data_IF_885261564447
#
_entry.id   IF_885261564447
#
_cell.length_a   1.000
_cell.length_b   1.000
_cell.length_c   1.000
_cell.angle_alpha   90.00
_cell.angle_beta   90.00
_cell.angle_gamma   90.00
#
_symmetry.space_group_name_H-M   'P 1'
#
loop_
_entity.id
_entity.type
_entity.pdbx_description
1 polymer ?
#
# COMPACT_ATOMS: atom_id res chain seq x y z
N UNK A 1 -44.62 -20.06 15.24
CA UNK A 1 -43.32 -19.79 15.45
C UNK A 1 -42.27 -20.63 14.00
N UNK A 2 -42.73 -20.92 13.41
CA UNK A 2 -41.44 -21.91 12.44
C UNK A 2 -41.11 -20.92 11.25
N UNK A 3 -41.78 -19.55 10.79
CA UNK A 3 -41.17 -18.53 9.73
C UNK A 3 -40.16 -17.22 10.44
N UNK A 4 -40.26 -16.79 11.37
CA UNK A 4 -39.12 -15.58 12.07
C UNK A 4 -37.91 -16.63 12.22
N UNK A 5 -37.88 -17.35 12.78
CA UNK A 5 -36.38 -18.15 12.93
C UNK A 5 -35.40 -18.54 11.53
N UNK A 6 -35.92 -18.88 10.24
CA UNK A 6 -35.63 -18.49 8.68
C UNK A 6 -35.03 -17.39 8.21
N UNK A 7 -35.47 -16.29 8.93
CA UNK A 7 -35.04 -15.00 8.79
C UNK A 7 -33.68 -14.63 8.95
N UNK A 8 -33.85 -14.81 10.26
CA UNK A 8 -32.46 -14.73 11.51
C UNK A 8 -31.34 -15.23 10.55
N UNK A 9 -31.32 -16.12 10.10
CA UNK A 9 -29.96 -17.26 9.63
C UNK A 9 -29.74 -16.61 8.31
N UNK A 10 -30.70 -15.82 7.96
CA UNK A 10 -30.16 -15.46 6.48
C UNK A 10 -29.32 -14.13 6.57
N UNK A 11 -29.34 -13.13 7.78
CA UNK A 11 -29.07 -11.89 7.87
C UNK A 11 -27.77 -12.25 8.59
N UNK A 12 -27.33 -13.12 9.15
CA UNK A 12 -26.12 -13.39 9.92
C UNK A 12 -25.49 -13.48 8.33
N UNK A 13 -25.46 -14.42 7.16
CA UNK A 13 -24.28 -14.44 6.09
C UNK A 13 -24.32 -13.35 5.30
N UNK A 14 -24.73 -12.23 5.96
CA UNK A 14 -24.94 -11.20 4.92
C UNK A 14 -23.51 -10.03 5.81
N UNK A 15 -23.07 -10.23 6.26
CA UNK A 15 -22.05 -9.27 6.50
C UNK A 15 -20.74 -9.38 5.90
N UNK A 16 -20.51 -8.26 5.29
CA UNK A 16 -19.59 -8.47 4.25
C UNK A 16 -17.95 -8.47 5.17
N UNK A 17 -17.33 -9.31 5.31
CA UNK A 17 -15.84 -9.41 5.54
C UNK A 17 -15.54 -8.09 5.10
N UNK A 18 -15.28 -7.06 5.61
CA UNK A 18 -14.54 -5.98 5.46
C UNK A 18 -13.40 -6.25 5.05
N UNK A 19 -12.90 -6.85 3.59
CA UNK A 19 -11.33 -7.47 3.43
C UNK A 19 -10.56 -6.42 3.48
N UNK A 20 -9.92 -6.26 4.55
CA UNK A 20 -8.49 -5.01 4.58
C UNK A 20 -7.97 -5.32 3.34
N UNK A 21 -7.57 -4.37 2.54
CA UNK A 21 -6.90 -4.11 1.48
C UNK A 21 -5.34 -4.55 1.63
N UNK A 22 -5.24 -5.21 0.71
CA UNK A 22 -3.80 -5.82 0.98
C UNK A 22 -2.80 -5.15 -0.33
N UNK A 23 -1.72 -4.29 -0.08
CA UNK A 23 -0.48 -3.72 -0.78
C UNK A 23 0.72 -4.08 -0.35
N UNK A 24 1.30 -4.24 -1.77
CA UNK A 24 2.59 -4.11 -1.58
C UNK A 24 3.47 -3.00 -1.04
N UNK A 25 4.63 -3.40 -0.50
CA UNK A 25 5.22 -2.69 1.02
C UNK A 25 6.94 -2.38 0.70
N UNK A 26 7.43 -1.77 -0.33
CA UNK A 26 8.64 -1.67 -0.30
C UNK A 26 9.30 -0.21 -0.28
N UNK A 27 10.42 0.12 0.29
CA UNK A 27 11.28 1.44 0.16
C UNK A 27 12.55 1.43 0.01
N UNK A 28 13.16 2.68 -1.14
CA UNK A 28 14.27 3.04 -1.24
C UNK A 28 14.41 4.06 0.25
N UNK A 29 14.91 4.09 0.51
CA UNK A 29 15.48 5.30 1.71
C UNK A 29 16.99 5.42 1.41
N UNK A 30 17.17 6.76 0.43
CA UNK A 30 18.02 7.35 0.41
C UNK A 30 18.71 8.30 1.97
N UNK A 31 19.88 7.79 2.47
CA UNK A 31 20.09 8.91 3.75
C UNK A 31 21.16 9.84 3.38
N UNK A 32 20.88 11.34 3.80
CA UNK A 32 21.73 12.56 3.66
C UNK A 32 22.29 13.17 5.20
N UNK A 33 23.36 12.42 4.86
CA UNK A 33 24.18 13.06 6.21
C UNK A 33 25.20 14.69 6.15
N UNK A 34 24.04 15.91 6.78
CA UNK A 34 25.14 16.87 6.60
C UNK A 34 25.91 17.61 8.18
N UNK A 35 26.56 18.28 7.35
CA UNK A 35 27.56 18.37 9.06
C UNK A 35 26.62 19.84 9.45
N UNK A 36 27.34 20.49 10.31
CA UNK A 36 26.89 21.60 11.03
C UNK A 36 26.50 22.87 9.86
N UNK A 37 27.55 22.77 8.90
CA UNK A 37 27.10 23.79 8.42
C UNK A 37 26.19 23.77 6.64
N UNK A 38 25.32 22.98 6.88
CA UNK A 38 24.67 21.92 6.26
C UNK A 38 25.35 21.65 4.40
N UNK A 39 26.46 21.10 4.68
CA UNK A 39 27.30 20.49 3.39
C UNK A 39 27.37 19.11 3.73
N UNK A 40 26.53 18.10 2.39
CA UNK A 40 26.44 16.97 2.17
C UNK A 40 27.77 15.94 2.71
N UNK A 41 28.43 15.32 3.97
CA UNK A 41 28.99 14.70 3.81
C UNK A 41 29.34 13.51 3.25
N UNK A 42 27.76 12.50 3.92
CA UNK A 42 28.04 11.40 3.25
C UNK A 42 26.29 11.12 2.95
N UNK A 43 25.96 10.37 2.18
CA UNK A 43 24.97 9.64 1.45
C UNK A 43 25.24 8.01 1.45
N UNK A 44 23.79 7.40 2.04
CA UNK A 44 23.85 5.76 1.70
C UNK A 44 22.30 5.33 1.34
N UNK A 45 21.63 4.48 0.77
CA UNK A 45 20.75 4.01 0.55
C UNK A 45 20.98 2.73 1.24
N UNK A 46 19.27 2.38 1.54
CA UNK A 46 18.92 1.05 2.59
C UNK A 46 17.48 0.81 1.33
N UNK A 47 17.58 -0.27 1.06
CA UNK A 47 16.21 -1.07 0.10
C UNK A 47 15.92 -1.59 1.49
N UNK A 48 14.23 -1.76 1.72
CA UNK A 48 13.14 -2.36 2.63
C UNK A 48 12.20 -2.81 1.45
N UNK A 49 12.14 -4.12 1.79
CA UNK A 49 11.15 -5.22 0.76
C UNK A 49 10.44 -6.13 1.78
N UNK A 50 8.86 -5.66 1.99
CA UNK A 50 8.03 -6.14 3.00
C UNK A 50 7.28 -7.34 2.65
N UNK A 51 7.36 -7.17 0.99
CA UNK A 51 5.90 -8.18 0.72
C UNK A 51 4.52 -7.32 0.80
N UNK A 52 3.78 -8.26 0.55
CA UNK A 52 2.44 -7.92 1.18
C UNK A 52 1.76 -7.93 2.27
N UNK A 53 1.65 -6.77 2.26
CA UNK A 53 1.51 -6.24 3.78
C UNK A 53 -0.26 -5.49 4.06
N UNK A 54 -1.49 -6.01 5.14
CA UNK A 54 -2.61 -6.06 5.48
C UNK A 54 -2.80 -3.82 5.64
N UNK A 55 -3.56 -3.21 4.80
CA UNK A 55 -3.75 -1.92 5.43
C UNK A 55 -4.34 -1.76 6.26
N UNK A 56 -3.91 -1.12 7.16
CA UNK A 56 -5.23 -0.56 7.96
C UNK A 56 -6.29 -0.05 7.89
N UNK A 57 -7.42 0.43 8.67
CA UNK A 57 -8.95 0.40 8.42
C UNK A 57 -8.80 2.04 6.89
N UNK A 58 -7.97 3.05 7.96
CA UNK A 58 -8.19 4.11 7.53
C UNK A 58 -7.08 4.44 5.91
N UNK A 59 -6.16 3.25 5.59
CA UNK A 59 -5.63 3.67 4.22
C UNK A 59 -6.03 2.72 3.12
N UNK A 60 -6.78 3.37 2.74
CA UNK A 60 -7.91 2.80 1.56
C UNK A 60 -7.24 2.65 0.01
N UNK A 61 -5.90 2.94 0.14
CA UNK A 61 -5.37 2.95 -1.35
C UNK A 61 -3.87 2.26 -1.46
N UNK A 62 -3.79 1.41 -2.17
CA UNK A 62 -2.62 1.06 -2.31
C UNK A 62 -1.96 2.16 -3.43
N UNK A 63 -0.46 2.44 -3.18
CA UNK A 63 0.38 3.92 -4.53
C UNK A 63 1.86 3.17 -4.03
N UNK A 64 2.15 3.55 -5.16
CA UNK A 64 2.97 3.97 -5.89
C UNK A 64 3.73 5.16 -6.21
N UNK A 65 4.26 5.59 -5.30
CA UNK A 65 4.77 7.31 -4.80
C UNK A 65 6.02 7.33 -5.14
N UNK A 66 6.56 8.93 -5.94
CA UNK A 66 7.61 9.43 -6.44
C UNK A 66 9.04 9.51 -5.24
N UNK A 67 9.77 9.71 -5.35
CA UNK A 67 10.64 10.36 -4.27
C UNK A 67 10.40 11.27 -3.56
N UNK A 68 9.83 11.56 -2.01
CA UNK A 68 9.82 12.46 -1.69
C UNK A 68 10.74 12.87 0.06
N UNK A 69 10.71 13.94 0.38
CA UNK A 69 11.23 13.73 1.72
C UNK A 69 10.43 12.96 2.76
N UNK A 70 11.10 12.55 3.67
CA UNK A 70 11.13 11.08 4.67
C UNK A 70 10.61 12.44 6.03
N UNK A 71 10.78 13.93 5.93
CA UNK A 71 10.15 15.01 6.94
C UNK A 71 8.66 15.26 6.72
N UNK A 72 8.33 14.87 5.19
CA UNK A 72 6.83 15.07 4.73
C UNK A 72 6.18 13.90 4.50
N UNK A 73 6.85 12.59 4.40
CA UNK A 73 6.51 11.27 4.58
C UNK A 73 6.11 11.60 6.03
N UNK A 74 6.55 11.96 7.25
CA UNK A 74 6.50 11.87 8.38
C UNK A 74 4.89 12.41 8.89
N UNK A 75 4.61 13.24 8.08
CA UNK A 75 2.87 13.99 8.00
C UNK A 75 2.03 13.34 7.21
N UNK A 76 2.05 12.06 6.14
CA UNK A 76 1.31 11.38 5.81
C UNK A 76 0.65 10.45 7.27
N UNK A 77 -0.73 10.04 6.66
CA UNK A 77 -1.60 9.33 7.76
C UNK A 77 -0.82 7.88 7.82
N UNK A 78 -0.22 7.20 6.67
CA UNK A 78 0.58 6.20 6.71
C UNK A 78 1.60 6.24 7.98
N UNK A 79 2.47 7.30 7.87
CA UNK A 79 3.33 7.55 9.28
C UNK A 79 3.02 7.71 10.55
N UNK A 80 0.94 7.85 10.51
CA UNK A 80 0.89 7.49 11.74
C UNK A 80 0.61 5.80 12.29
N UNK A 81 0.54 5.08 11.08
CA UNK A 81 0.51 3.42 10.97
C UNK A 81 1.79 2.94 12.11
N UNK A 82 1.37 2.11 13.02
CA UNK A 82 2.24 1.25 13.79
C UNK A 82 3.00 0.03 13.33
N UNK A 83 2.70 0.45 12.03
CA UNK A 83 3.78 -0.70 11.37
C UNK A 83 5.47 -1.08 11.29
N UNK A 84 5.72 -1.71 10.93
CA UNK A 84 7.54 -2.25 10.81
C UNK A 84 7.94 -0.91 9.79
N UNK A 85 7.03 -1.21 8.21
CA UNK A 85 7.40 -0.23 7.24
C UNK A 85 7.12 0.92 7.81
N UNK A 86 6.82 2.04 8.35
CA UNK A 86 6.30 2.88 8.78
C UNK A 86 8.11 3.21 10.11
N UNK A 87 7.79 2.20 10.70
CA UNK A 87 9.39 2.44 12.02
C UNK A 87 10.80 3.05 10.77
N UNK A 88 10.82 1.66 9.54
CA UNK A 88 11.81 1.34 8.71
C UNK A 88 12.11 2.93 8.45
N UNK A 89 11.12 3.93 7.69
CA UNK A 89 11.29 4.81 6.73
C UNK A 89 11.63 5.81 7.88
N UNK A 90 10.57 6.18 8.67
CA UNK A 90 10.49 7.08 9.76
C UNK A 90 11.65 7.44 10.76
N UNK A 91 12.76 6.16 10.88
CA UNK A 91 13.69 6.37 11.43
C UNK A 91 15.07 7.11 10.71
N UNK A 92 14.67 7.25 9.71
CA UNK A 92 15.96 7.75 8.55
C UNK A 92 15.81 9.49 8.45
N UNK A 93 16.71 10.11 7.12
CA UNK A 93 16.60 11.73 7.23
C UNK A 93 17.20 11.69 5.74
N UNK A 94 16.30 12.28 5.33
CA UNK A 94 17.01 12.34 3.57
C UNK A 94 15.62 11.86 2.70
N UNK A 95 15.57 11.18 1.48
CA UNK A 95 14.21 10.49 1.02
C UNK A 95 13.72 9.72 0.73
N UNK A 96 12.82 9.07 0.19
CA UNK A 96 11.92 7.85 0.34
C UNK A 96 11.28 7.68 -0.80
N UNK A 97 11.34 6.76 -1.77
CA UNK A 97 11.02 6.20 -2.70
C UNK A 97 9.76 4.61 -2.75
N UNK A 98 8.80 4.48 -3.28
CA UNK A 98 8.57 3.07 -2.71
C UNK A 98 6.68 2.69 -3.20
N UNK A 99 6.33 2.25 -2.62
CA UNK A 99 4.85 1.44 -2.17
C UNK A 99 4.67 1.24 -0.66
N UNK A 100 3.14 1.57 -0.82
CA UNK A 100 2.58 1.26 0.15
C UNK A 100 0.91 1.55 0.73
N UNK A 101 0.55 1.08 1.76
CA UNK A 101 -1.05 1.47 1.71
C UNK A 101 -1.01 3.18 1.99
N UNK A 102 -1.76 4.06 1.63
CA UNK A 102 -2.00 5.67 2.24
C UNK A 102 -3.48 5.48 2.36
N UNK A 103 -3.88 6.59 2.49
CA UNK A 103 -5.48 6.98 2.81
C UNK A 103 -5.55 7.41 1.40
N UNK A 104 -6.98 7.95 1.09
CA UNK A 104 -6.78 8.83 -0.21
C UNK A 104 -7.06 10.25 -0.39
N UNK A 105 -6.75 10.71 1.23
CA UNK A 105 -6.55 12.22 1.18
C UNK A 105 -4.39 12.23 1.07
N UNK A 106 -4.15 11.45 1.24
CA UNK A 106 -2.45 11.39 1.14
C UNK A 106 -2.05 11.33 -0.39
N UNK A 107 -3.15 10.27 -0.94
CA UNK A 107 -2.88 10.19 -2.18
C UNK A 107 -3.23 11.25 -3.27
N UNK A 108 -3.90 12.52 -2.69
CA UNK A 108 -4.60 13.69 -3.43
C UNK A 108 -3.39 14.79 -3.19
N UNK A 109 -2.61 14.87 -1.73
CA UNK A 109 -1.53 15.35 -1.71
C UNK A 109 -0.77 15.36 -2.57
N UNK A 110 -0.49 14.16 -2.40
CA UNK A 110 0.67 13.41 -3.45
C UNK A 110 0.64 13.41 -4.38
N UNK A 111 -0.23 13.95 -4.88
CA UNK A 111 -0.61 14.09 -6.17
C UNK A 111 -0.50 11.96 -7.19
N UNK A 112 -0.56 11.47 -6.49
CA UNK A 112 -0.32 10.13 -7.13
C UNK A 112 -1.73 9.61 -7.92
N UNK A 113 -2.21 10.46 -8.10
CA UNK A 113 -3.52 10.62 -9.31
C UNK A 113 -3.20 11.11 -10.27
N UNK A 114 -1.83 11.95 -10.39
CA UNK A 114 -1.66 12.70 -11.58
C UNK A 114 -0.52 11.56 -12.52
N UNK A 115 -0.36 11.42 -13.50
CA UNK A 115 0.41 10.17 -14.30
C UNK A 115 1.84 11.37 -14.63
N UNK A 116 2.93 11.21 -13.83
CA UNK A 116 4.07 11.63 -14.68
C UNK A 116 4.73 10.72 -14.67
N UNK A 117 5.52 10.18 -13.79
CA UNK A 117 6.05 8.55 -13.80
C UNK A 117 5.62 7.87 -12.55
N UNK A 118 5.16 6.33 -12.62
CA UNK A 118 5.14 5.70 -11.78
C UNK A 118 5.95 3.70 -11.73
N UNK A 119 6.87 4.33 -12.55
CA UNK A 119 7.80 3.11 -13.09
C UNK A 119 7.22 1.69 -13.16
N UNK A 120 7.01 1.65 -14.35
CA UNK A 120 6.03 -0.18 -14.74
C UNK A 120 4.76 0.64 -15.87
N UNK A 121 4.39 -0.26 -16.77
CA UNK A 121 2.97 -0.38 -17.09
C UNK A 121 1.96 -0.61 -16.71
N UNK A 122 1.39 0.25 -15.94
CA UNK A 122 0.33 0.56 -15.11
C UNK A 122 -0.89 1.62 -15.67
N UNK A 123 -1.98 0.86 -15.57
CA UNK A 123 -2.92 2.02 -16.12
C UNK A 123 -3.46 3.38 -15.21
N UNK A 124 -3.31 5.12 -16.03
CA UNK A 124 -3.63 6.30 -15.45
C UNK A 124 -3.54 6.80 -14.51
N UNK A 125 -3.18 5.81 -13.66
CA UNK A 125 -3.19 6.64 -11.60
C UNK A 125 -1.82 5.96 -11.40
N UNK A 126 -1.21 6.13 -10.37
CA UNK A 126 -0.25 5.61 -9.20
C UNK A 126 -0.54 5.08 -8.06
N UNK A 127 -2.09 5.26 -8.19
CA UNK A 127 -2.88 4.57 -6.67
C UNK A 127 -4.19 3.85 -7.22
N UNK A 128 -4.60 2.82 -6.52
CA UNK A 128 -5.52 1.61 -6.73
C UNK A 128 -6.12 1.42 -5.67
N UNK A 129 -7.44 0.66 -5.64
CA UNK A 129 -8.25 -0.12 -4.70
C UNK A 129 -8.18 -1.49 -4.13
N UNK A 130 -7.49 -1.74 -5.05
CA UNK A 130 -7.87 -3.52 -5.14
C UNK A 130 -6.99 -4.30 -4.57
N UNK A 131 -6.78 -5.30 -4.05
CA UNK A 131 -5.56 -6.10 -3.66
C UNK A 131 -4.40 -6.00 -4.80
N UNK A 132 -3.23 -6.07 -4.25
CA UNK A 132 -1.88 -5.98 -4.95
C UNK A 132 -1.58 -5.25 -5.95
N UNK A 133 -2.47 -4.58 -6.75
CA UNK A 133 -2.41 -3.65 -7.47
C UNK A 133 -1.29 -2.64 -8.41
N UNK A 134 -0.57 -2.13 -7.34
CA UNK A 134 0.99 -1.71 -7.28
C UNK A 134 1.59 -2.19 -7.79
N UNK A 135 1.63 -3.49 -7.79
CA UNK A 135 2.62 -4.69 -7.94
C UNK A 135 2.73 -4.75 -9.32
N UNK A 136 4.02 -5.57 -9.66
CA UNK A 136 4.81 -5.85 -11.31
C UNK A 136 3.52 -7.52 -11.34
N UNK A 137 2.88 -7.30 -11.54
CA UNK A 137 2.31 -9.01 -12.15
C UNK A 137 3.13 -9.90 -12.78
N UNK A 138 3.77 -10.66 -12.35
CA UNK A 138 4.11 -11.65 -12.43
C UNK A 138 3.86 -12.99 -11.40
N UNK A 139 3.31 -13.99 -12.09
CA UNK A 139 2.67 -15.20 -11.62
C UNK A 139 1.25 -15.13 -11.31
N UNK A 140 0.17 -15.89 -12.09
CA UNK A 140 -0.70 -17.01 -12.12
C UNK A 140 -2.14 -16.32 -12.00
N UNK A 141 -2.49 -15.77 -12.94
CA UNK A 141 -4.04 -16.00 -13.36
C UNK A 141 -4.57 -17.72 -13.80
N UNK A 142 -3.99 -18.42 -13.03
CA UNK A 142 -4.62 -19.86 -13.74
C UNK A 142 -5.08 -21.02 -12.33
N UNK A 143 -6.59 -21.00 -11.34
CA UNK A 143 -6.93 -22.02 -10.79
C UNK A 143 -8.29 -21.24 -10.91
N UNK A 144 -9.05 -21.00 -11.44
CA UNK A 144 -10.53 -20.89 -11.06
C UNK A 144 -11.52 -21.82 -12.30
N UNK A 145 -11.11 -22.47 -12.59
CA UNK A 145 -11.47 -23.24 -14.47
C UNK A 145 -12.28 -24.96 -13.39
N UNK A 146 -11.42 -25.92 -12.69
CA UNK A 146 -11.21 -27.05 -12.24
C UNK A 146 -13.12 -27.41 -11.17
N UNK A 147 -13.54 -26.41 -10.77
CA UNK A 147 -15.12 -26.78 -10.12
C UNK A 147 -15.97 -26.94 -10.94
N UNK A 148 -16.19 -27.19 -12.27
CA UNK A 148 -17.18 -27.05 -12.59
C UNK A 148 -17.38 -28.72 -13.77
N UNK A 149 -16.60 -29.83 -13.52
CA UNK A 149 -16.29 -31.52 -13.75
C UNK A 149 -16.89 -32.35 -13.02
N UNK A 150 -16.93 -31.83 -11.71
CA UNK A 150 -17.29 -32.86 -10.96
C UNK A 150 -19.19 -33.00 -10.35
N UNK A 151 -19.64 -32.17 -11.26
CA UNK A 151 -21.22 -33.00 -11.42
C UNK A 151 -21.99 -32.84 -12.69
N UNK A 152 -21.50 -34.39 -13.16
CA UNK A 152 -22.39 -34.90 -14.11
C UNK A 152 -21.92 -36.69 -14.47
#
# INVERSE_FOLDING_TARGET
VSMLLNLLVILVTSLPLASSLMCLHNATVTNAIYNKYGVLVRAYTSNYDMGLLECSENLTRCVNFKSMDVSFFNTLDVAQDPSIYTSLVSANNGQVVGRCCMSEADCVKIKAQEKEDCTGDQPTSCSCKTDECTGASEVQMQLVAMLLVLTY
#
